data_IF_726723295436
#
_entry.id   IF_726723295436
#
_cell.length_a   1.000
_cell.length_b   1.000
_cell.length_c   1.000
_cell.angle_alpha   90.00
_cell.angle_beta   90.00
_cell.angle_gamma   90.00
#
_symmetry.space_group_name_H-M   'P 1'
#
loop_
_entity.id
_entity.type
_entity.pdbx_description
1 polymer ?
#
# COMPACT_ATOMS: atom_id res chain seq x y z
N UNK A 1 18.18 -6.70 21.16
CA UNK A 1 17.82 -5.53 20.42
C UNK A 1 17.66 -5.56 19.39
N UNK A 2 16.55 -5.69 18.56
CA UNK A 2 16.18 -5.79 17.32
C UNK A 2 14.67 -5.33 16.69
N UNK A 3 14.70 -4.29 16.98
CA UNK A 3 13.43 -2.92 16.28
C UNK A 3 13.40 -2.25 15.90
N UNK A 4 14.94 -2.29 14.70
CA UNK A 4 14.64 -0.52 13.92
C UNK A 4 14.38 -1.08 12.54
N UNK A 5 14.65 -2.25 12.04
CA UNK A 5 13.91 -2.36 10.39
C UNK A 5 12.28 -2.40 10.53
N UNK A 6 11.82 -2.41 11.34
CA UNK A 6 10.38 -2.59 11.29
C UNK A 6 9.50 -1.03 11.10
N UNK A 7 10.54 -0.29 12.09
CA UNK A 7 10.28 1.27 11.92
C UNK A 7 10.55 1.48 10.70
N UNK A 8 11.82 1.92 10.29
CA UNK A 8 11.70 1.99 8.64
C UNK A 8 11.07 2.03 7.75
N UNK A 9 10.83 0.65 7.49
CA UNK A 9 9.83 -0.50 6.63
C UNK A 9 8.31 0.61 6.46
N UNK A 10 8.34 1.13 7.85
CA UNK A 10 6.82 0.90 8.16
C UNK A 10 6.51 2.75 7.55
N UNK A 11 7.66 3.71 7.87
CA UNK A 11 7.73 5.15 8.08
C UNK A 11 7.89 5.25 6.23
N UNK A 12 8.77 4.40 5.47
CA UNK A 12 8.85 4.63 4.18
C UNK A 12 7.81 4.17 3.54
N UNK A 13 6.80 2.89 3.99
CA UNK A 13 5.36 3.29 3.45
C UNK A 13 4.26 4.37 3.22
N UNK A 14 4.65 4.91 4.53
CA UNK A 14 3.48 6.04 4.95
C UNK A 14 4.31 7.44 4.42
N UNK A 15 5.18 8.00 3.99
CA UNK A 15 5.74 8.62 3.42
C UNK A 15 5.30 8.74 1.87
N UNK A 16 5.58 7.74 1.30
CA UNK A 16 4.66 6.89 -0.16
C UNK A 16 3.84 7.29 -0.47
N UNK A 17 2.92 6.62 0.94
CA UNK A 17 1.56 6.80 0.22
C UNK A 17 0.73 7.98 0.80
N UNK A 18 1.56 8.82 1.63
CA UNK A 18 0.80 10.34 1.87
C UNK A 18 0.71 10.87 0.09
N UNK A 19 2.05 10.69 -0.33
CA UNK A 19 2.78 11.60 -1.35
C UNK A 19 1.72 11.10 -2.70
N UNK A 20 1.30 9.84 -2.76
CA UNK A 20 0.70 9.05 -3.48
C UNK A 20 -1.13 10.02 -3.48
N UNK A 21 -1.05 9.89 -2.26
CA UNK A 21 -2.82 10.16 -2.15
C UNK A 21 -3.23 11.40 -2.43
N UNK A 22 -1.93 11.98 -1.85
CA UNK A 22 -2.55 13.27 -2.47
C UNK A 22 -2.12 13.37 -3.83
N UNK A 23 -1.82 13.10 -4.50
CA UNK A 23 -1.81 13.26 -5.76
C UNK A 23 -2.98 12.24 -6.84
N UNK A 24 -3.65 11.52 -5.97
CA UNK A 24 -4.86 11.08 -6.49
C UNK A 24 -6.00 12.02 -6.02
N UNK A 25 -6.19 12.61 -5.11
CA UNK A 25 -7.10 13.54 -4.40
C UNK A 25 -6.79 14.92 -5.71
N UNK A 26 -6.06 15.06 -5.57
CA UNK A 26 -5.51 16.52 -7.18
C UNK A 26 -5.86 15.86 -8.48
N UNK A 27 -6.09 14.57 -8.28
CA UNK A 27 -6.05 14.43 -9.90
C UNK A 27 -7.81 14.00 -10.12
N UNK A 28 -8.26 13.30 -9.04
CA UNK A 28 -9.31 13.47 -8.90
C UNK A 28 -10.71 14.70 -8.73
N UNK A 29 -11.59 14.22 -9.85
CA UNK A 29 -12.72 15.65 -10.03
C UNK A 29 -13.74 16.49 -8.30
N UNK A 30 -13.67 15.30 -7.72
CA UNK A 30 -13.83 16.08 -6.75
C UNK A 30 -14.12 15.31 -5.25
N UNK A 31 -14.27 16.06 -4.13
CA UNK A 31 -14.13 14.90 -3.10
C UNK A 31 -14.86 13.83 -2.41
N UNK A 32 -15.85 13.29 -3.22
CA UNK A 32 -16.87 12.26 -3.34
C UNK A 32 -15.89 11.47 -3.86
N UNK A 33 -15.50 11.64 -5.05
CA UNK A 33 -14.78 10.97 -5.87
C UNK A 33 -13.60 10.19 -4.76
N UNK A 34 -12.97 10.68 -4.11
CA UNK A 34 -11.74 10.53 -3.80
C UNK A 34 -11.81 10.02 -1.91
N UNK A 35 -13.38 10.13 -1.78
CA UNK A 35 -14.05 9.30 -0.78
C UNK A 35 -14.57 8.28 -1.23
N UNK A 36 -15.03 8.05 -2.15
CA UNK A 36 -15.32 6.67 -3.03
C UNK A 36 -13.99 5.73 -2.91
N UNK A 37 -12.56 6.52 -3.46
CA UNK A 37 -11.27 5.79 -3.81
C UNK A 37 -11.23 5.34 -2.42
N UNK A 38 -10.76 6.27 -1.45
CA UNK A 38 -10.49 5.52 0.69
C UNK A 38 -11.27 4.61 0.60
N UNK A 39 -12.64 4.89 0.36
CA UNK A 39 -13.60 3.43 0.63
C UNK A 39 -13.22 2.10 0.39
N UNK A 40 -12.79 2.36 -1.59
CA UNK A 40 -12.22 1.16 -1.79
C UNK A 40 -11.49 0.74 -1.50
N UNK A 41 -10.30 1.48 -1.25
CA UNK A 41 -8.95 1.23 -0.53
C UNK A 41 -8.81 0.72 0.71
N UNK A 42 -9.54 1.14 1.21
CA UNK A 42 -9.98 0.57 2.98
C UNK A 42 -10.72 -1.26 2.75
N UNK A 43 -11.38 -1.18 1.80
CA UNK A 43 -12.10 -2.61 1.48
C UNK A 43 -11.10 -3.74 1.05
N UNK A 44 -10.24 -2.93 0.23
CA UNK A 44 -9.07 -3.58 -0.14
C UNK A 44 -8.05 -4.09 0.73
N UNK A 45 -7.73 -2.81 1.96
CA UNK A 45 -6.77 -3.81 2.53
C UNK A 45 -7.60 -4.60 3.69
N UNK A 46 -8.90 -4.52 3.80
CA UNK A 46 -9.22 -5.06 4.74
C UNK A 46 -9.48 -6.87 4.11
N UNK A 47 -9.08 -7.04 2.79
CA UNK A 47 -9.13 -8.42 2.00
C UNK A 47 -10.92 -8.39 1.44
N UNK A 48 -11.38 -7.28 1.59
CA UNK A 48 -12.77 -7.65 0.98
C UNK A 48 -13.36 -7.68 -0.38
N UNK A 49 -12.33 -6.89 -1.01
CA UNK A 49 -12.57 -6.78 -2.47
C UNK A 49 -11.07 -6.97 -3.43
N UNK A 50 -10.92 -7.36 -4.26
CA UNK A 50 -9.40 -7.53 -5.11
C UNK A 50 -9.27 -5.98 -5.42
N UNK A 51 -7.90 -5.94 -6.27
CA UNK A 51 -7.70 -4.35 -6.20
C UNK A 51 -7.53 -3.88 -7.03
N UNK A 52 -8.74 -4.76 -8.37
CA UNK A 52 -9.27 -3.80 -9.37
C UNK A 52 -10.45 -2.88 -9.10
N UNK A 53 -10.95 -2.98 -8.70
CA UNK A 53 -12.07 -1.80 -8.38
C UNK A 53 -11.59 -0.81 -7.87
N UNK A 54 -10.00 -0.48 -7.30
CA UNK A 54 -9.39 0.54 -6.34
C UNK A 54 -8.90 1.18 -7.66
N UNK A 55 -8.04 0.70 -8.67
CA UNK A 55 -7.43 0.73 -9.96
C UNK A 55 -8.35 1.08 -10.80
N UNK A 56 -9.70 1.10 -10.74
CA UNK A 56 -10.94 1.63 -11.77
C UNK A 56 -11.10 2.58 -11.62
N UNK A 57 -10.84 3.04 -9.86
CA UNK A 57 -11.32 4.66 -9.38
C UNK A 57 -10.16 5.58 -9.87
N UNK A 58 -8.85 5.07 -9.74
CA UNK A 58 -8.04 5.99 -10.00
C UNK A 58 -7.85 6.39 -11.65
N UNK A 59 -8.47 5.57 -12.52
CA UNK A 59 -8.49 5.86 -13.62
C UNK A 59 -9.52 7.06 -14.12
N UNK A 60 -10.08 6.90 -13.10
CA UNK A 60 -10.67 8.67 -13.36
C UNK A 60 -9.61 9.75 -13.02
N UNK A 61 -8.73 9.89 -12.51
CA UNK A 61 -7.80 10.93 -12.63
C UNK A 61 -6.91 10.70 -14.17
N UNK A 62 -6.92 12.34 -13.78
CA UNK A 62 -5.93 13.32 -14.99
C UNK A 62 -5.26 12.63 -15.71
N UNK A 63 -4.04 12.30 -14.20
CA UNK A 63 -3.01 11.51 -14.71
C UNK A 63 -3.06 10.19 -15.11
N UNK A 64 -2.60 9.71 -15.89
CA UNK A 64 -2.83 8.01 -16.01
C UNK A 64 -1.79 7.69 -15.87
N UNK A 65 -0.68 7.79 -15.20
CA UNK A 65 0.38 7.51 -14.99
C UNK A 65 0.27 6.99 -13.27
N UNK A 66 -0.81 7.52 -12.69
CA UNK A 66 -1.14 7.14 -11.26
C UNK A 66 -1.59 5.27 -10.75
N UNK A 67 -2.14 5.03 -11.81
CA UNK A 67 -2.12 3.68 -11.98
C UNK A 67 -1.20 2.97 -11.79
N UNK A 68 0.10 2.98 -12.37
CA UNK A 68 1.31 1.87 -12.35
C UNK A 68 1.96 2.58 -10.92
N UNK A 69 1.80 3.73 -10.85
CA UNK A 69 2.68 4.51 -9.32
C UNK A 69 2.08 3.60 -8.15
N UNK A 70 0.89 3.29 -8.39
CA UNK A 70 -0.23 3.03 -7.07
C UNK A 70 0.05 1.45 -6.90
N UNK A 71 0.23 0.66 -8.57
CA UNK A 71 0.61 -1.24 -8.54
C UNK A 71 1.71 -0.85 -7.70
N UNK A 72 2.89 -0.28 -8.35
CA UNK A 72 4.22 -0.05 -7.58
C UNK A 72 3.86 0.14 -6.00
N UNK A 73 3.18 0.98 -5.49
CA UNK A 73 2.96 1.26 -3.96
C UNK A 73 2.59 -0.04 -3.52
N UNK A 74 1.70 -0.68 -4.13
CA UNK A 74 1.09 -1.95 -3.24
C UNK A 74 1.72 -2.45 -3.36
N UNK A 75 2.79 -3.10 -4.65
CA UNK A 75 3.77 -4.05 -4.54
C UNK A 75 4.65 -3.87 -3.64
N UNK A 76 5.13 -2.42 -3.30
CA UNK A 76 6.39 -2.22 -2.28
C UNK A 76 5.63 -2.03 -0.94
N UNK A 77 4.48 -2.09 -0.19
CA UNK A 77 3.81 -2.29 1.15
C UNK A 77 3.92 -3.92 1.12
N UNK A 78 3.70 -4.48 0.16
CA UNK A 78 3.28 -6.20 0.49
C UNK A 78 5.05 -6.73 0.12
N UNK A 79 5.69 -6.42 -0.21
CA UNK A 79 7.27 -7.01 -0.24
C UNK A 79 7.80 -6.28 1.11
N UNK A 80 7.76 -5.22 1.41
CA UNK A 80 8.34 -4.08 2.62
C UNK A 80 7.29 -5.23 3.89
N UNK A 81 6.07 -5.27 4.09
CA UNK A 81 5.91 -6.30 5.15
C UNK A 81 5.63 -8.10 4.60
N UNK A 82 6.12 -8.72 4.20
CA UNK A 82 6.31 -9.68 3.51
C UNK A 82 7.53 -10.66 3.66
N UNK A 83 8.66 -9.49 4.05
CA UNK A 83 10.10 -9.85 4.11
C UNK A 83 10.24 -10.25 5.86
N UNK A 84 8.98 -9.85 6.68
CA UNK A 84 9.30 -9.68 7.83
C UNK A 84 8.66 -11.21 8.24
N UNK A 85 7.61 -12.02 7.83
CA UNK A 85 6.78 -13.13 7.62
C UNK A 85 7.59 -14.50 7.72
N UNK A 86 8.96 -14.09 6.46
CA UNK A 86 10.09 -15.57 6.04
C UNK A 86 11.08 -15.28 7.10
N UNK A 87 11.75 -14.13 7.89
CA UNK A 87 12.79 -14.05 8.70
C UNK A 87 12.06 -14.74 9.98
N UNK A 88 10.96 -14.48 10.31
CA UNK A 88 10.43 -15.04 12.01
C UNK A 88 10.29 -15.98 11.80
N UNK A 89 10.00 -17.27 10.81
CA UNK A 89 10.09 -18.56 10.52
C UNK A 89 11.09 -19.20 10.15
N UNK A 90 12.81 -18.62 9.91
CA UNK A 90 13.98 -19.30 10.27
C UNK A 90 14.51 -19.06 11.02
N UNK A 91 14.47 -18.04 11.57
CA UNK A 91 14.77 -17.38 13.82
C UNK A 91 14.70 -18.88 13.99
N UNK A 92 12.91 -19.18 14.55
CA UNK A 92 12.56 -20.19 14.86
C UNK A 92 12.95 -21.91 14.84
N UNK A 93 13.97 -22.02 13.59
CA UNK A 93 14.27 -22.97 13.02
C UNK A 93 15.54 -23.51 13.64
N UNK A 94 16.34 -22.14 14.25
CA UNK A 94 17.79 -22.13 14.60
C UNK A 94 18.17 -22.22 15.78
N UNK A 95 16.98 -22.30 16.87
CA UNK A 95 17.04 -22.16 18.59
C UNK A 95 16.25 -23.82 19.10
N UNK A 96 16.70 -24.61 18.07
CA UNK A 96 16.02 -26.24 18.24
C UNK A 96 17.49 -26.64 17.99
N UNK A 97 18.37 -26.59 19.12
CA UNK A 97 19.61 -27.68 19.28
C UNK A 97 20.23 -27.67 20.77
#
# INVERSE_FOLDING_TARGET
MNSNNNEEGVVSCVVRGVDLFKKIEEGLSSDEAYQEFLSLFHKHTCGEIQLEPVLACILRCSDPGLVDEFRDFVQFCQTKMKKETVEEEQKKKHDSI
#
